data_IF_010043519136
#
_entry.id   IF_010043519136
#
_cell.length_a   1.000
_cell.length_b   1.000
_cell.length_c   1.000
_cell.angle_alpha   90.00
_cell.angle_beta   90.00
_cell.angle_gamma   90.00
#
_symmetry.space_group_name_H-M   'P 1'
#
loop_
_entity.id
_entity.type
_entity.pdbx_description
1 polymer ?
#
# COMPACT_ATOMS: atom_id res chain seq x y z
N UNK A 1 -30.68 10.10 -24.02
CA UNK A 1 -32.08 9.91 -25.87
C UNK A 1 -30.71 10.84 -26.82
N UNK A 2 -30.95 10.47 -28.09
CA UNK A 2 -30.45 11.13 -29.02
C UNK A 2 -31.04 11.78 -30.38
N UNK A 3 -30.77 12.95 -30.65
CA UNK A 3 -31.54 12.92 -31.90
C UNK A 3 -31.17 12.92 -33.62
N UNK A 4 -31.86 12.60 -34.48
CA UNK A 4 -31.51 12.06 -35.77
C UNK A 4 -31.81 13.47 -36.53
N UNK A 5 -31.00 14.58 -37.01
CA UNK A 5 -31.23 15.34 -37.86
C UNK A 5 -31.14 14.64 -39.22
N UNK A 6 -32.55 14.08 -39.87
CA UNK A 6 -32.54 13.92 -41.36
C UNK A 6 -32.24 15.01 -42.45
N UNK A 7 -31.23 14.81 -43.09
CA UNK A 7 -31.13 15.66 -44.34
C UNK A 7 -30.57 14.67 -45.66
N UNK A 8 -30.75 15.60 -46.18
CA UNK A 8 -30.62 15.15 -48.35
C UNK A 8 -28.97 15.35 -47.83
N UNK A 9 -28.27 16.05 -47.34
CA UNK A 9 -26.97 15.83 -47.56
C UNK A 9 -26.36 15.77 -45.83
N UNK A 10 -26.11 14.77 -45.72
CA UNK A 10 -25.75 15.34 -43.69
C UNK A 10 -24.08 15.26 -43.65
N UNK A 11 -23.52 15.87 -44.47
CA UNK A 11 -22.09 16.23 -44.97
C UNK A 11 -22.28 17.66 -45.06
N UNK A 12 -23.08 18.02 -45.48
CA UNK A 12 -23.09 20.17 -45.67
C UNK A 12 -22.56 20.39 -44.61
N UNK A 13 -21.79 21.41 -44.57
CA UNK A 13 -21.46 22.41 -43.71
C UNK A 13 -22.36 23.33 -43.07
N UNK A 14 -23.75 23.16 -43.79
CA UNK A 14 -24.78 23.87 -43.07
C UNK A 14 -25.24 22.97 -42.07
N UNK A 15 -25.86 21.52 -42.49
CA UNK A 15 -26.24 20.42 -41.93
C UNK A 15 -25.35 20.28 -40.48
N UNK A 16 -23.86 20.38 -40.76
CA UNK A 16 -23.40 19.93 -39.60
C UNK A 16 -23.70 21.28 -38.50
N UNK A 17 -22.98 22.20 -39.36
CA UNK A 17 -23.46 23.52 -38.47
C UNK A 17 -24.70 23.50 -37.14
N UNK A 18 -26.18 23.32 -38.37
CA UNK A 18 -27.51 23.09 -37.12
C UNK A 18 -27.14 21.80 -36.23
N UNK A 19 -26.58 21.09 -36.78
CA UNK A 19 -26.66 20.06 -35.34
C UNK A 19 -25.92 20.06 -34.65
N UNK A 20 -24.84 20.67 -34.58
CA UNK A 20 -24.10 21.58 -33.52
C UNK A 20 -24.54 22.43 -32.42
N UNK A 21 -25.29 23.47 -33.41
CA UNK A 21 -25.79 24.42 -32.59
C UNK A 21 -26.98 23.90 -31.53
N UNK A 22 -27.50 22.84 -32.10
CA UNK A 22 -29.06 21.67 -31.71
C UNK A 22 -28.80 21.12 -30.47
N UNK A 23 -26.92 20.65 -30.73
CA UNK A 23 -26.56 19.82 -29.95
C UNK A 23 -25.98 20.62 -28.40
N UNK A 24 -25.48 21.89 -28.60
CA UNK A 24 -25.51 23.18 -27.82
C UNK A 24 -27.12 23.42 -26.68
N UNK A 25 -27.76 23.32 -27.41
CA UNK A 25 -29.14 24.12 -27.37
C UNK A 25 -29.58 22.57 -26.42
N UNK A 26 -30.13 21.69 -26.88
CA UNK A 26 -30.96 20.63 -26.30
C UNK A 26 -29.70 19.71 -25.14
N UNK A 27 -28.29 19.90 -24.96
CA UNK A 27 -27.85 19.16 -24.89
C UNK A 27 -27.29 17.89 -24.80
N UNK A 28 -28.13 17.44 -25.48
CA UNK A 28 -28.08 16.03 -26.03
C UNK A 28 -27.36 15.55 -27.78
N UNK A 29 -26.80 14.90 -27.61
CA UNK A 29 -25.82 14.33 -29.73
C UNK A 29 -27.31 14.58 -30.57
N UNK A 30 -26.82 15.66 -31.92
CA UNK A 30 -27.77 15.71 -32.30
C UNK A 30 -26.94 14.63 -33.77
N UNK A 31 -27.00 13.92 -34.18
CA UNK A 31 -26.78 13.06 -35.35
C UNK A 31 -27.38 13.14 -37.14
N UNK A 32 -26.61 14.19 -37.60
CA UNK A 32 -27.02 14.02 -38.95
C UNK A 32 -26.94 12.88 -39.95
N UNK A 33 -27.69 12.89 -40.25
CA UNK A 33 -28.13 11.59 -41.26
C UNK A 33 -29.03 11.41 -42.31
N UNK A 34 -28.81 10.72 -43.43
CA UNK A 34 -29.98 10.53 -44.34
C UNK A 34 -30.83 9.13 -44.48
N UNK A 35 -32.18 9.55 -43.89
CA UNK A 35 -32.58 8.66 -43.66
C UNK A 35 -33.16 7.26 -45.18
N UNK A 36 -32.70 7.97 -46.42
CA UNK A 36 -32.79 7.16 -47.63
C UNK A 36 -31.67 6.49 -47.89
N UNK A 37 -30.80 6.68 -47.36
CA UNK A 37 -29.21 5.95 -47.65
C UNK A 37 -28.60 5.43 -46.42
N UNK A 38 -29.72 5.10 -44.77
CA UNK A 38 -29.11 4.30 -43.77
C UNK A 38 -29.04 2.86 -43.94
N UNK A 39 -27.90 2.73 -44.22
CA UNK A 39 -27.28 1.48 -44.04
C UNK A 39 -26.91 1.26 -42.71
N UNK A 40 -26.29 -0.81 -42.96
CA UNK A 40 -26.47 -1.51 -41.47
C UNK A 40 -24.85 -0.10 -40.54
N UNK A 41 -24.32 0.09 -41.32
CA UNK A 41 -22.92 1.02 -40.64
C UNK A 41 -23.15 1.93 -40.06
N UNK A 42 -24.65 3.09 -40.54
CA UNK A 42 -24.74 3.88 -40.24
C UNK A 42 -25.80 4.07 -38.99
N UNK A 43 -26.63 2.13 -39.27
CA UNK A 43 -27.38 2.15 -37.41
C UNK A 43 -26.80 1.44 -36.55
N UNK A 44 -25.44 1.01 -37.03
CA UNK A 44 -24.81 0.45 -35.62
C UNK A 44 -23.80 1.86 -35.41
N UNK A 45 -23.42 3.25 -36.01
CA UNK A 45 -23.13 4.18 -35.29
C UNK A 45 -23.88 4.60 -34.62
N UNK A 46 -25.02 4.81 -34.80
CA UNK A 46 -26.39 5.27 -34.20
C UNK A 46 -26.82 4.82 -32.88
N UNK A 47 -26.69 3.55 -33.21
CA UNK A 47 -27.00 2.63 -31.33
C UNK A 47 -25.77 2.66 -30.66
N UNK A 48 -24.76 2.70 -30.85
CA UNK A 48 -22.96 3.06 -30.22
C UNK A 48 -23.31 4.54 -29.57
N UNK A 49 -24.03 5.51 -30.29
CA UNK A 49 -24.27 6.92 -29.72
C UNK A 49 -25.23 6.95 -28.88
N UNK A 50 -26.09 6.26 -29.15
CA UNK A 50 -27.58 6.72 -28.24
C UNK A 50 -26.48 5.04 -26.90
N UNK A 51 -25.56 4.48 -26.89
CA UNK A 51 -25.39 3.32 -25.89
C UNK A 51 -24.41 4.44 -25.17
N UNK A 52 -23.77 5.44 -25.40
CA UNK A 52 -23.08 6.07 -24.64
C UNK A 52 -23.67 7.85 -23.73
N UNK A 53 -25.09 7.77 -24.31
CA UNK A 53 -26.00 8.60 -23.55
C UNK A 53 -26.45 7.55 -22.52
N UNK A 54 -26.58 6.30 -22.30
CA UNK A 54 -26.97 5.47 -21.46
C UNK A 54 -26.58 6.19 -19.42
N UNK A 55 -27.16 6.00 -18.79
CA UNK A 55 -26.68 6.58 -17.46
C UNK A 55 -25.44 5.39 -16.84
N UNK A 56 -24.59 6.14 -16.46
CA UNK A 56 -24.09 5.11 -15.94
C UNK A 56 -24.42 4.62 -14.25
N UNK A 57 -23.99 3.16 -13.94
CA UNK A 57 -24.43 2.68 -12.48
C UNK A 57 -23.71 2.49 -11.89
N UNK A 58 -22.28 1.89 -12.67
CA UNK A 58 -21.56 1.70 -11.36
C UNK A 58 -19.83 2.20 -12.42
N UNK A 59 -18.78 2.45 -11.25
CA UNK A 59 -17.55 2.69 -11.72
C UNK A 59 -16.63 1.68 -10.63
N UNK A 60 -16.11 1.19 -11.55
CA UNK A 60 -14.72 0.70 -10.71
C UNK A 60 -13.95 0.89 -10.38
N UNK A 61 -13.10 1.41 -9.79
CA UNK A 61 -12.06 2.13 -9.84
C UNK A 61 -10.52 1.15 -9.13
N UNK A 62 -9.82 0.81 -9.98
CA UNK A 62 -8.58 0.23 -9.60
C UNK A 62 -7.47 1.24 -9.62
N UNK A 63 -7.10 1.16 -7.95
CA UNK A 63 -5.85 1.97 -6.67
C UNK A 63 -5.00 0.98 -6.83
N UNK A 64 -3.52 1.17 -6.49
CA UNK A 64 -2.60 0.43 -6.37
C UNK A 64 -3.13 0.14 -5.03
N UNK A 65 -2.78 -1.28 -4.75
CA UNK A 65 -3.24 -2.02 -3.35
C UNK A 65 -2.40 -1.78 -1.92
N UNK A 66 -1.30 -1.06 -2.48
CA UNK A 66 -0.57 -0.49 -1.14
C UNK A 66 -1.34 0.74 -0.45
N UNK A 67 -1.85 1.64 -1.52
CA UNK A 67 -2.67 2.78 -0.85
C UNK A 67 -4.13 2.31 -0.39
N UNK A 68 -4.77 1.33 -0.43
CA UNK A 68 -5.83 0.96 -0.18
C UNK A 68 -5.37 0.27 0.89
N UNK A 69 -4.30 -0.46 1.52
CA UNK A 69 -3.82 -0.89 2.68
C UNK A 69 -3.50 0.27 3.41
N UNK A 70 -3.20 1.33 3.35
CA UNK A 70 -2.97 2.42 4.31
C UNK A 70 -4.38 2.74 5.14
N UNK A 71 -3.79 3.18 6.53
CA UNK A 71 -4.62 3.51 7.54
C UNK A 71 -5.39 4.47 6.57
N UNK A 72 -6.90 4.27 7.61
CA UNK A 72 -8.18 5.60 7.25
C UNK A 72 -7.93 6.89 6.93
N UNK A 73 -7.07 7.32 8.36
CA UNK A 73 -6.79 8.61 8.51
C UNK A 73 -5.44 8.65 7.44
N UNK A 74 -4.58 7.87 6.92
CA UNK A 74 -3.66 8.35 5.55
C UNK A 74 -4.03 9.37 4.95
N UNK A 75 -2.79 10.64 5.03
CA UNK A 75 -3.21 11.60 3.77
C UNK A 75 -3.58 11.24 2.73
N UNK A 76 -2.53 10.62 2.00
CA UNK A 76 -2.79 10.26 0.36
C UNK A 76 -3.17 9.70 0.23
N UNK A 77 -4.17 7.95 1.17
CA UNK A 77 -5.62 7.53 0.98
C UNK A 77 -6.51 8.78 1.12
N UNK A 78 -6.72 9.56 1.71
CA UNK A 78 -7.42 10.32 1.81
C UNK A 78 -7.71 11.26 0.60
N UNK A 79 -6.60 12.10 0.48
CA UNK A 79 -6.93 12.93 -0.94
C UNK A 79 -7.18 11.96 -2.45
N UNK A 80 -6.54 11.06 -2.41
CA UNK A 80 -6.50 10.28 -3.49
C UNK A 80 -8.40 9.95 -3.95
N UNK A 81 -8.71 9.03 -2.75
CA UNK A 81 -10.27 8.88 -2.62
C UNK A 81 -10.93 10.11 -2.90
N UNK A 82 -11.33 11.03 -1.95
CA UNK A 82 -11.76 12.21 -2.50
C UNK A 82 -11.84 12.63 -3.79
N UNK A 83 -10.63 12.80 -4.26
CA UNK A 83 -10.32 13.30 -5.93
C UNK A 83 -11.24 12.25 -6.63
N UNK A 84 -11.23 10.75 -6.49
CA UNK A 84 -11.74 10.04 -7.11
C UNK A 84 -13.51 10.43 -6.67
N UNK A 85 -13.61 10.00 -5.34
CA UNK A 85 -15.55 10.62 -5.75
C UNK A 85 -16.04 11.77 -6.26
N UNK A 86 -15.04 12.80 -5.46
CA UNK A 86 -15.59 14.02 -5.80
C UNK A 86 -15.97 14.07 -8.09
N UNK A 87 -14.90 13.87 -8.59
CA UNK A 87 -14.90 13.60 -9.61
C UNK A 87 -16.06 12.60 -10.39
N UNK A 88 -16.31 11.14 -9.22
CA UNK A 88 -17.36 10.40 -9.86
C UNK A 88 -18.63 10.53 -9.59
N UNK A 89 -18.65 11.99 -8.19
CA UNK A 89 -20.49 12.32 -7.99
C UNK A 89 -20.29 13.26 -9.08
N UNK A 90 -19.78 13.66 -10.48
CA UNK A 90 -20.35 14.28 -11.41
C UNK A 90 -21.02 13.89 -12.62
N UNK A 91 -20.76 12.67 -12.77
CA UNK A 91 -21.34 11.72 -13.55
C UNK A 91 -22.70 11.30 -13.83
N UNK A 92 -23.38 11.43 -14.92
CA UNK A 92 -24.42 10.48 -15.23
C UNK A 92 -24.54 9.90 -16.58
N UNK A 93 -23.60 10.00 -17.53
CA UNK A 93 -23.73 9.74 -18.63
C UNK A 93 -22.42 8.48 -18.75
N UNK A 94 -22.16 7.47 -19.85
CA UNK A 94 -21.37 6.95 -19.75
C UNK A 94 -20.34 8.26 -20.89
N UNK A 95 -20.52 8.87 -21.47
CA UNK A 95 -19.64 9.77 -22.86
C UNK A 95 -18.93 10.20 -21.57
N UNK A 96 -19.41 10.92 -20.47
CA UNK A 96 -18.31 11.91 -19.40
C UNK A 96 -17.04 10.96 -19.08
N UNK A 97 -17.21 9.46 -19.19
CA UNK A 97 -16.25 9.18 -18.36
C UNK A 97 -15.09 9.86 -18.87
N UNK A 98 -15.04 10.26 -19.75
CA UNK A 98 -12.96 10.50 -20.56
C UNK A 98 -12.89 11.81 -19.64
N UNK A 99 -13.71 12.71 -19.27
CA UNK A 99 -13.98 14.17 -18.78
C UNK A 99 -13.48 14.03 -17.90
N UNK A 100 -13.46 12.85 -16.84
CA UNK A 100 -13.62 12.50 -15.15
C UNK A 100 -12.36 11.89 -15.30
N UNK A 101 -11.98 11.30 -16.16
CA UNK A 101 -10.75 10.64 -16.06
C UNK A 101 -9.14 11.62 -16.38
N UNK A 102 -9.51 12.66 -17.10
CA UNK A 102 -8.97 13.91 -16.95
C UNK A 102 -9.14 14.71 -15.78
N UNK A 103 -9.73 14.83 -15.12
CA UNK A 103 -10.38 15.55 -13.92
C UNK A 103 -9.67 15.09 -12.99
N UNK A 104 -9.63 13.72 -12.54
CA UNK A 104 -9.01 13.14 -11.97
C UNK A 104 -7.39 13.25 -11.42
N UNK A 105 -6.78 12.84 -13.56
CA UNK A 105 -5.37 13.25 -13.44
C UNK A 105 -5.22 14.30 -12.84
N UNK A 106 -5.37 15.68 -12.52
CA UNK A 106 -5.61 16.86 -12.03
C UNK A 106 -5.07 17.14 -10.60
N UNK A 107 -4.84 15.85 -9.83
CA UNK A 107 -4.81 15.44 -8.24
C UNK A 107 -3.25 15.24 -8.71
N UNK A 108 -2.69 15.89 -7.98
CA UNK A 108 -1.18 16.13 -7.41
C UNK A 108 -0.63 14.89 -7.21
N UNK A 109 -0.99 13.67 -6.77
CA UNK A 109 -0.58 12.31 -6.40
C UNK A 109 -0.76 11.29 -7.67
N UNK A 110 -1.56 11.85 -8.81
CA UNK A 110 -1.83 10.36 -9.64
C UNK A 110 -1.38 10.68 -10.97
N UNK A 111 -0.30 10.17 -11.40
CA UNK A 111 0.58 10.12 -12.72
C UNK A 111 -0.54 9.67 -13.51
N UNK A 112 -1.50 9.06 -14.10
CA UNK A 112 -2.33 8.81 -14.93
C UNK A 112 -3.77 7.85 -14.53
N UNK A 113 -4.46 8.11 -15.01
CA UNK A 113 -6.29 7.27 -14.96
C UNK A 113 -6.14 6.94 -16.22
N UNK A 114 -6.92 5.70 -16.51
CA UNK A 114 -7.29 5.28 -17.83
C UNK A 114 -8.37 4.34 -17.64
N UNK A 115 -9.04 4.42 -19.11
CA UNK A 115 -10.50 3.29 -19.24
C UNK A 115 -10.25 2.06 -19.23
N UNK A 116 -10.38 1.15 -18.72
CA UNK A 116 -9.57 -0.23 -18.73
C UNK A 116 -10.81 -1.00 -19.47
N UNK A 117 -11.93 -0.98 -19.04
CA UNK A 117 -13.00 -1.72 -19.83
C UNK A 117 -14.14 -1.35 -19.70
N UNK A 118 -15.46 -0.73 -20.47
CA UNK A 118 -16.60 -0.37 -20.96
C UNK A 118 -18.01 -1.56 -21.04
N UNK A 119 -18.33 -1.81 -20.33
CA UNK A 119 -19.95 -1.92 -20.68
C UNK A 119 -21.34 -1.04 -20.61
N UNK A 120 -20.98 -0.89 -21.56
CA UNK A 120 -22.16 0.34 -22.48
C UNK A 120 -23.33 0.29 -22.27
N UNK A 121 -24.17 -1.51 -22.41
CA UNK A 121 -25.67 -1.93 -22.69
C UNK A 121 -25.40 -2.08 -20.80
N UNK A 122 -24.65 -2.47 -19.79
CA UNK A 122 -25.30 -2.18 -18.24
C UNK A 122 -24.68 -1.03 -17.88
N UNK A 123 -24.20 -0.28 -18.18
CA UNK A 123 -23.86 1.22 -17.91
C UNK A 123 -22.73 1.21 -16.49
N UNK A 124 -21.60 0.23 -16.86
CA UNK A 124 -20.88 -0.53 -16.55
C UNK A 124 -18.99 -0.09 -16.70
N UNK A 125 -18.13 0.84 -16.08
CA UNK A 125 -16.90 0.96 -16.70
C UNK A 125 -15.79 0.88 -15.44
N UNK A 126 -14.98 0.54 -15.75
CA UNK A 126 -13.48 -0.11 -15.22
C UNK A 126 -12.81 0.89 -15.62
N UNK A 127 -11.88 1.72 -14.37
CA UNK A 127 -10.46 2.53 -14.61
C UNK A 127 -9.53 2.01 -13.88
N UNK A 128 -8.36 2.48 -14.03
CA UNK A 128 -7.19 2.31 -13.03
C UNK A 128 -6.54 3.83 -13.59
N UNK A 129 -6.56 3.80 -12.00
CA UNK A 129 -5.57 5.17 -11.40
C UNK A 129 -4.19 4.76 -11.50
N UNK A 130 -2.67 5.00 -11.52
CA UNK A 130 -1.69 5.12 -11.45
C UNK A 130 -1.01 6.30 -10.48
N UNK A 131 -0.08 6.02 -9.35
CA UNK A 131 0.16 6.79 -8.79
C UNK A 131 1.60 6.98 -8.55
N UNK A 132 2.39 7.94 -8.54
CA UNK A 132 3.41 8.40 -8.51
C UNK A 132 4.55 7.28 -7.56
N UNK A 133 5.66 6.77 -8.20
CA UNK A 133 6.72 5.64 -7.62
C UNK A 133 7.04 6.66 -6.66
N UNK A 134 7.42 7.59 -6.24
CA UNK A 134 8.08 8.23 -5.18
C UNK A 134 7.51 8.21 -4.22
N UNK A 135 6.17 8.12 -4.30
CA UNK A 135 4.92 8.68 -3.01
C UNK A 135 4.90 7.28 -1.76
N UNK A 136 5.26 5.85 -3.18
CA UNK A 136 5.53 4.46 -2.61
C UNK A 136 6.78 4.61 -1.36
N UNK A 137 7.70 4.96 -1.95
CA UNK A 137 8.89 5.03 -1.08
C UNK A 137 8.96 6.28 0.56
N UNK A 138 8.52 7.04 -0.29
CA UNK A 138 8.00 8.27 1.09
C UNK A 138 6.98 7.35 2.50
N UNK A 139 5.77 7.30 1.41
CA UNK A 139 4.79 6.08 2.35
C UNK A 139 5.72 4.99 3.16
N UNK A 140 6.37 4.68 2.97
CA UNK A 140 7.34 3.69 3.89
C UNK A 140 8.01 3.99 4.68
N UNK A 141 8.71 5.12 4.44
CA UNK A 141 10.06 5.40 4.77
C UNK A 141 9.01 6.56 5.97
N UNK A 142 8.13 6.88 6.18
CA UNK A 142 6.95 7.80 6.90
C UNK A 142 6.89 6.57 8.29
N UNK A 143 6.15 5.24 7.96
CA UNK A 143 5.12 4.00 8.36
C UNK A 143 7.02 3.52 9.28
N UNK A 144 7.75 3.13 8.54
CA UNK A 144 8.84 2.65 9.44
C UNK A 144 9.92 3.27 10.10
N UNK A 145 10.15 4.36 9.87
CA UNK A 145 11.46 5.26 10.27
C UNK A 145 12.23 5.30 9.28
N UNK A 146 12.37 4.51 8.39
CA UNK A 146 13.73 3.93 7.49
C UNK A 146 13.78 5.14 6.44
N UNK A 147 14.51 5.83 6.19
CA UNK A 147 15.10 6.57 5.15
C UNK A 147 15.12 5.39 3.96
N UNK A 148 13.82 5.38 2.81
CA UNK A 148 13.85 4.83 1.81
C UNK A 148 13.57 5.58 0.86
N UNK A 149 14.32 6.43 -0.21
CA UNK A 149 14.32 7.09 -1.15
C UNK A 149 13.77 6.49 -2.78
N UNK A 150 14.18 5.06 -2.69
CA UNK A 150 14.75 4.17 -4.20
C UNK A 150 14.65 2.55 -3.74
N UNK A 151 14.44 2.16 -4.85
CA UNK A 151 14.49 0.59 -4.93
C UNK A 151 15.84 0.05 -4.49
N UNK A 152 17.33 0.35 -4.92
CA UNK A 152 18.00 0.02 -4.18
C UNK A 152 17.98 0.09 -2.50
N UNK A 153 17.83 1.10 -2.12
CA UNK A 153 17.61 1.56 -0.68
C UNK A 153 16.33 0.56 0.24
N UNK A 154 15.41 0.28 -0.92
CA UNK A 154 14.67 -0.83 -0.25
C UNK A 154 15.31 -2.13 -0.16
N UNK A 155 15.85 -2.50 -1.15
CA UNK A 155 16.53 -4.00 -1.18
C UNK A 155 17.57 -4.22 -0.34
N UNK A 156 18.54 -2.72 -0.13
CA UNK A 156 19.49 -2.74 1.09
C UNK A 156 19.07 -3.30 2.64
N UNK A 157 17.65 -2.36 2.93
CA UNK A 157 17.07 -2.30 4.17
C UNK A 157 16.42 -3.80 4.13
N UNK A 158 15.79 -4.34 3.14
CA UNK A 158 15.31 -6.20 3.93
C UNK A 158 16.50 -6.91 3.52
N UNK A 159 17.57 -6.58 3.15
CA UNK A 159 18.60 -7.90 3.34
C UNK A 159 19.13 -7.49 4.84
N UNK A 160 19.28 -6.20 5.25
CA UNK A 160 19.63 -5.72 6.55
C UNK A 160 18.45 -6.47 7.35
N UNK A 161 17.77 -6.32 7.20
CA UNK A 161 16.71 -6.48 8.08
C UNK A 161 16.45 -7.99 8.57
N UNK A 162 16.55 -8.84 7.73
CA UNK A 162 16.65 -10.33 6.89
C UNK A 162 17.75 -10.92 7.68
N UNK A 163 18.58 -10.28 7.77
CA UNK A 163 20.03 -10.34 8.74
C UNK A 163 20.19 -10.61 9.77
N UNK A 164 19.49 -9.20 10.44
CA UNK A 164 19.23 -9.08 11.94
C UNK A 164 18.13 -9.52 12.39
N UNK A 165 17.18 -10.37 11.63
CA UNK A 165 15.93 -11.40 11.81
C UNK A 165 16.51 -12.57 12.48
N UNK A 166 17.48 -13.09 11.53
CA UNK A 166 18.42 -14.49 11.48
C UNK A 166 19.04 -14.61 12.88
N UNK A 167 20.09 -13.54 13.08
CA UNK A 167 20.55 -13.41 14.13
C UNK A 167 19.94 -13.12 15.33
N UNK A 168 18.13 -12.11 15.47
CA UNK A 168 17.51 -12.19 16.75
C UNK A 168 16.79 -13.78 16.87
N UNK A 169 16.37 -14.32 15.57
CA UNK A 169 15.62 -15.84 15.48
C UNK A 169 17.20 -16.72 16.94
N UNK A 170 18.06 -16.90 16.54
CA UNK A 170 19.20 -17.36 17.39
C UNK A 170 18.63 -17.37 18.58
N UNK A 171 18.65 -15.64 19.27
CA UNK A 171 18.71 -15.97 20.56
C UNK A 171 16.65 -15.43 20.84
N UNK A 172 15.85 -15.64 20.33
CA UNK A 172 14.43 -15.47 20.81
C UNK A 172 14.16 -16.19 21.61
N UNK A 173 14.58 -17.73 21.49
CA UNK A 173 14.66 -18.96 22.34
C UNK A 173 14.84 -18.32 23.78
N UNK A 174 16.22 -18.12 23.57
CA UNK A 174 17.23 -17.97 25.46
C UNK A 174 16.40 -16.66 25.69
N UNK A 175 16.33 -15.85 24.95
CA UNK A 175 15.28 -14.65 25.55
C UNK A 175 14.03 -15.04 26.44
N UNK A 176 13.56 -16.10 25.67
CA UNK A 176 12.18 -16.49 26.09
C UNK A 176 12.24 -17.02 27.64
N UNK A 177 13.53 -17.93 27.75
CA UNK A 177 13.50 -19.11 28.77
C UNK A 177 14.08 -17.79 29.51
N UNK A 178 14.54 -16.54 29.34
CA UNK A 178 15.41 -15.84 30.84
C UNK A 178 14.35 -15.23 31.32
N UNK A 179 12.97 -14.81 30.46
CA UNK A 179 11.66 -14.37 30.88
C UNK A 179 10.89 -15.00 31.60
N UNK A 180 10.90 -16.62 31.37
CA UNK A 180 10.34 -17.81 32.40
C UNK A 180 10.79 -17.90 33.44
N UNK A 181 12.71 -18.25 33.82
CA UNK A 181 13.21 -19.00 34.16
C UNK A 181 14.47 -18.13 35.01
N UNK A 182 14.52 -17.01 34.56
CA UNK A 182 15.59 -16.10 34.85
C UNK A 182 17.13 -16.61 34.10
N UNK A 183 17.27 -17.67 33.41
CA UNK A 183 18.46 -18.05 32.67
C UNK A 183 17.82 -18.19 31.32
N UNK A 184 18.82 -17.89 30.01
CA UNK A 184 18.62 -18.41 28.81
C UNK A 184 19.96 -19.10 28.27
N UNK A 185 20.32 -20.01 27.10
CA UNK A 185 21.46 -20.37 26.56
C UNK A 185 20.75 -20.30 25.42
N UNK A 186 21.46 -19.84 24.37
CA UNK A 186 22.04 -19.91 22.68
C UNK A 186 23.05 -20.60 22.99
N UNK A 187 22.71 -22.04 22.07
CA UNK A 187 23.70 -23.29 21.85
C UNK A 187 24.17 -22.74 20.24
N UNK A 188 25.53 -22.86 20.14
CA UNK A 188 26.03 -22.68 19.12
C UNK A 188 25.36 -23.68 17.93
N UNK A 189 25.06 -23.14 16.67
CA UNK A 189 24.83 -24.32 15.37
C UNK A 189 26.10 -25.10 14.85
N UNK A 190 25.61 -25.81 14.06
CA UNK A 190 26.67 -26.65 12.74
C UNK A 190 28.11 -25.86 12.59
N UNK A 191 27.08 -24.40 12.07
CA UNK A 191 27.53 -23.76 11.02
C UNK A 191 28.84 -22.99 12.03
N UNK A 192 28.88 -22.68 13.08
CA UNK A 192 29.66 -22.06 13.96
C UNK A 192 30.87 -23.22 15.05
N UNK A 193 30.97 -24.17 14.38
CA UNK A 193 31.52 -25.34 15.29
C UNK A 193 33.42 -25.33 13.82
N UNK A 194 33.81 -24.83 15.30
CA UNK A 194 35.35 -25.32 14.60
C UNK A 194 36.56 -26.45 14.51
N UNK A 195 36.63 -27.09 13.86
CA UNK A 195 37.05 -27.91 13.93
C UNK A 195 39.13 -28.07 13.56
N UNK A 196 39.42 -29.00 15.26
CA UNK A 196 40.98 -28.82 14.74
C UNK A 196 41.30 -29.99 14.04
N UNK A 197 42.79 -29.67 13.56
CA UNK A 197 43.31 -30.41 12.74
C UNK A 197 43.42 -32.07 13.51
N UNK A 198 43.11 -32.86 13.15
CA UNK A 198 42.79 -34.14 13.29
C UNK A 198 44.04 -34.92 13.77
N UNK A 199 44.23 -35.64 15.06
CA UNK A 199 45.51 -36.22 15.97
C UNK A 199 45.18 -37.42 15.77
N UNK A 200 46.16 -38.06 15.18
CA UNK A 200 46.15 -39.88 15.61
C UNK A 200 46.40 -40.28 16.51
N UNK A 201 45.52 -41.17 17.24
CA UNK A 201 45.49 -41.76 18.67
C UNK A 201 46.04 -43.38 18.60
N UNK A 202 47.05 -43.98 18.86
CA UNK A 202 46.93 -45.20 19.28
C UNK A 202 46.84 -45.54 20.88
N UNK A 203 46.32 -46.55 20.67
CA UNK A 203 45.71 -47.06 22.26
C UNK A 203 45.17 -48.64 21.89
N UNK A 204 45.90 -49.18 22.32
CA UNK A 204 45.82 -50.92 22.91
C UNK A 204 45.97 -51.58 21.53
N UNK A 205 47.22 -51.45 20.31
CA UNK A 205 47.28 -51.52 19.58
C UNK A 205 46.35 -51.48 17.84
N UNK A 206 45.43 -50.61 18.37
CA UNK A 206 44.36 -49.77 17.50
C UNK A 206 44.82 -48.37 17.15
N UNK A 207 44.61 -47.95 15.99
CA UNK A 207 45.02 -46.33 15.57
C UNK A 207 43.38 -45.72 15.74
N UNK A 208 43.31 -44.87 16.01
CA UNK A 208 42.40 -44.16 15.89
C UNK A 208 42.36 -42.62 15.67
N UNK A 209 41.40 -41.65 15.33
CA UNK A 209 41.61 -40.24 15.35
C UNK A 209 40.57 -39.69 16.07
N UNK A 210 41.71 -38.41 17.08
CA UNK A 210 40.91 -37.54 17.86
C UNK A 210 40.38 -36.00 17.33
N UNK A 211 39.14 -36.02 16.96
CA UNK A 211 38.69 -34.87 16.51
C UNK A 211 38.63 -33.75 17.76
N UNK A 212 39.15 -32.47 17.72
CA UNK A 212 38.08 -31.50 18.64
C UNK A 212 37.52 -30.45 17.85
N UNK A 213 36.00 -30.43 17.86
CA UNK A 213 35.84 -29.21 17.47
C UNK A 213 35.10 -28.29 19.03
N UNK A 214 35.03 -26.98 18.67
CA UNK A 214 34.75 -26.14 19.81
C UNK A 214 33.89 -25.03 19.27
N UNK A 215 32.93 -24.38 20.09
CA UNK A 215 31.95 -23.60 19.33
C UNK A 215 31.28 -22.90 20.36
N UNK A 216 31.26 -21.09 20.92
CA UNK A 216 30.79 -20.40 21.31
C UNK A 216 29.29 -20.56 22.15
N UNK A 217 28.85 -20.65 23.14
CA UNK A 217 27.45 -20.70 24.13
C UNK A 217 27.41 -19.52 24.24
N UNK A 218 26.07 -18.76 23.92
CA UNK A 218 25.36 -17.23 24.58
C UNK A 218 24.83 -17.52 25.87
N UNK A 219 25.08 -17.03 27.41
CA UNK A 219 24.04 -17.06 28.56
C UNK A 219 23.34 -15.85 28.23
N UNK A 220 22.53 -15.77 28.57
CA UNK A 220 21.46 -14.85 29.31
C UNK A 220 20.47 -14.59 30.40
N UNK A 221 21.13 -13.73 31.09
CA UNK A 221 20.73 -13.77 32.54
C UNK A 221 19.59 -12.42 33.17
N UNK A 222 18.51 -12.72 33.70
CA UNK A 222 18.04 -11.89 34.17
C UNK A 222 18.59 -11.52 35.77
N UNK A 223 18.97 -10.37 36.25
CA UNK A 223 19.12 -9.58 37.05
C UNK A 223 18.22 -8.83 37.51
N UNK A 224 17.86 -8.88 38.99
CA UNK A 224 16.90 -7.66 39.39
C UNK A 224 17.80 -7.26 40.53
N UNK A 225 18.19 -5.73 40.05
CA UNK A 225 18.99 -4.78 41.21
C UNK A 225 18.00 -4.50 41.47
N UNK A 226 18.21 -4.33 43.31
CA UNK A 226 17.36 -3.53 44.07
C UNK A 226 18.33 -2.62 44.78
N UNK A 227 17.85 -1.40 44.72
CA UNK A 227 18.24 -0.22 45.45
C UNK A 227 17.48 0.15 46.25
N UNK A 228 17.81 0.29 47.38
CA UNK A 228 16.91 1.14 48.76
C UNK A 228 17.28 2.64 49.02
N UNK A 229 17.34 3.48 48.76
CA UNK A 229 17.56 4.74 49.22
C UNK A 229 16.42 4.98 50.85
N UNK A 230 17.91 5.25 52.02
CA UNK A 230 16.85 5.98 53.20
C UNK A 230 17.42 7.42 53.32
N UNK A 231 16.36 7.89 52.40
CA UNK A 231 17.18 9.73 52.72
C UNK A 231 16.52 9.83 54.79
N UNK A 232 17.38 10.64 55.55
CA UNK A 232 17.50 10.92 56.47
C UNK A 232 16.84 12.41 56.57
N UNK A 233 15.62 12.12 56.87
CA UNK A 233 14.75 13.04 57.34
C UNK A 233 14.12 13.63 58.33
N UNK A 234 14.65 14.94 58.71
CA UNK A 234 15.30 15.47 60.01
C UNK A 234 14.05 15.14 61.38
N UNK A 235 13.15 15.70 61.93
CA UNK A 235 12.60 15.23 62.85
C UNK A 235 11.35 14.33 62.38
N UNK A 236 11.56 13.48 63.82
CA UNK A 236 9.80 12.41 63.29
C UNK A 236 8.54 12.69 62.61
N UNK A 237 8.30 13.89 63.09
CA UNK A 237 7.05 14.92 62.41
C UNK A 237 7.20 14.77 60.62
N UNK A 238 8.58 15.09 60.12
CA UNK A 238 8.85 15.15 58.95
C UNK A 238 8.94 14.16 57.90
N UNK A 239 9.36 12.94 58.85
CA UNK A 239 9.57 11.84 58.22
C UNK A 239 8.17 10.91 58.25
N UNK A 240 6.99 11.16 59.47
CA UNK A 240 5.82 10.61 59.27
C UNK A 240 4.87 11.81 57.66
N UNK A 241 5.47 12.76 57.52
CA UNK A 241 4.16 13.76 56.59
C UNK A 241 4.96 13.00 55.69
N UNK A 242 6.19 12.75 55.37
CA UNK A 242 7.11 12.08 54.00
C UNK A 242 6.55 10.64 53.53
N UNK A 243 6.41 9.80 54.87
CA UNK A 243 5.53 8.46 54.24
C UNK A 243 4.11 8.82 54.05
N UNK A 244 3.20 9.42 54.17
CA UNK A 244 2.00 9.53 54.00
C UNK A 244 2.05 10.18 52.55
N UNK A 245 2.82 11.44 52.35
CA UNK A 245 2.99 11.67 51.05
C UNK A 245 3.47 11.00 49.35
N UNK A 246 4.17 10.04 50.04
CA UNK A 246 5.03 9.12 49.39
C UNK A 246 4.01 8.01 48.96
N UNK A 247 3.24 7.70 49.83
CA UNK A 247 2.16 6.78 49.95
C UNK A 247 1.04 6.58 49.24
N UNK A 248 0.86 7.85 48.62
CA UNK A 248 -0.26 8.33 48.09
C UNK A 248 -0.13 8.41 46.44
N UNK A 249 1.13 8.38 46.36
CA UNK A 249 1.81 8.38 44.91
C UNK A 249 2.09 7.16 43.66
N UNK A 250 2.39 6.08 44.79
CA UNK A 250 2.05 4.56 44.55
C UNK A 250 1.01 4.08 44.48
#
# INVERSE_FOLDING_TARGET
FIILLNSVDPTADETIRLSNEMTAEYKVPVIPVSCMELDETEIKRILAQLLFEFPIREIKVDIPKWVVKLDKDHWLKSVVFDSIKKNAAKIEKIRQIQQIISDIEQCEYITSAKVTSLDLGKGYAEMAVSIESELFYKVISEETGLEITEEYELLNCIKTLSQKQKEFDKIAQAYEQVQETGYGIVMPTIDELTLDEPQIIKQSGKYGIKLRASAPSIHMMKIFTQTEVTPIVGSEQQSEELVVLSSQRI
#
